data_IF_175787627906
#
_entry.id   IF_175787627906
#
_cell.length_a   1.000
_cell.length_b   1.000
_cell.length_c   1.000
_cell.angle_alpha   90.00
_cell.angle_beta   90.00
_cell.angle_gamma   90.00
#
_symmetry.space_group_name_H-M   'P 1'
#
loop_
_entity.id
_entity.type
_entity.pdbx_description
1 polymer ?
#
# COMPACT_ATOMS: atom_id res chain seq x y z
N UNK A 1 -3.49 3.13 37.23
CA UNK A 1 -2.72 3.24 36.36
C UNK A 1 -1.25 3.37 36.68
N UNK A 2 -0.66 2.91 36.04
CA UNK A 2 0.64 2.88 36.64
C UNK A 2 1.38 4.72 35.72
N UNK A 3 2.17 4.96 36.33
CA UNK A 3 2.47 6.59 35.97
C UNK A 3 3.52 6.26 35.44
N UNK A 4 3.89 6.20 33.97
CA UNK A 4 5.09 6.05 33.11
C UNK A 4 5.75 7.33 33.06
N UNK A 5 7.14 7.90 33.24
CA UNK A 5 7.71 8.88 32.81
C UNK A 5 8.78 8.80 31.97
N UNK A 6 8.99 9.66 30.96
CA UNK A 6 9.84 9.21 29.50
C UNK A 6 10.43 10.78 29.34
N UNK A 7 11.55 10.25 29.59
CA UNK A 7 12.41 11.68 29.09
C UNK A 7 12.86 11.79 27.53
N UNK A 8 12.32 13.09 26.99
CA UNK A 8 12.66 13.43 25.61
C UNK A 8 14.60 13.75 25.51
N UNK A 9 14.78 12.53 24.71
CA UNK A 9 16.17 12.42 24.46
C UNK A 9 16.53 13.92 23.11
N UNK A 10 15.63 14.59 22.85
CA UNK A 10 15.92 16.05 21.70
C UNK A 10 16.07 16.64 22.81
N UNK A 11 14.65 17.33 23.45
CA UNK A 11 15.31 18.86 24.84
C UNK A 11 15.19 18.06 25.86
N UNK A 12 15.86 16.47 26.32
CA UNK A 12 15.63 16.52 27.83
C UNK A 12 14.48 16.70 28.71
N UNK A 13 13.34 17.58 28.33
CA UNK A 13 12.09 17.37 29.06
C UNK A 13 11.66 16.13 29.50
N UNK A 14 11.23 15.84 30.92
CA UNK A 14 10.48 14.99 31.14
C UNK A 14 9.00 14.59 31.01
N UNK A 15 8.36 14.08 30.30
CA UNK A 15 7.29 13.93 30.10
C UNK A 15 6.53 12.87 30.86
N UNK A 16 4.96 12.29 31.17
CA UNK A 16 4.20 12.07 31.83
C UNK A 16 3.70 11.39 30.74
N UNK A 17 3.29 10.05 30.87
CA UNK A 17 2.16 9.36 29.69
C UNK A 17 2.02 9.98 28.57
N UNK A 18 2.84 10.05 27.83
CA UNK A 18 2.78 11.28 26.59
C UNK A 18 3.37 10.67 25.48
N UNK A 19 2.99 10.69 23.90
CA UNK A 19 3.58 9.77 23.16
C UNK A 19 4.37 10.98 22.37
N UNK A 20 4.14 11.93 22.51
CA UNK A 20 5.01 13.15 22.10
C UNK A 20 5.41 13.98 23.37
N UNK A 21 6.65 14.51 23.08
CA UNK A 21 7.50 15.62 23.82
C UNK A 21 6.35 17.15 23.92
N UNK A 22 6.21 17.50 24.98
CA UNK A 22 5.04 18.67 25.38
C UNK A 22 6.09 19.61 25.01
N UNK A 23 7.03 19.89 25.17
CA UNK A 23 7.94 20.75 25.19
C UNK A 23 8.46 21.11 23.35
N UNK A 24 8.99 20.13 22.58
CA UNK A 24 9.62 19.87 21.46
C UNK A 24 8.68 19.35 20.12
N UNK A 25 7.86 18.55 20.59
CA UNK A 25 6.20 17.76 19.48
C UNK A 25 7.27 16.20 19.04
N UNK A 26 8.56 16.31 19.32
CA UNK A 26 9.24 15.18 18.99
C UNK A 26 8.50 13.62 19.44
N UNK A 27 8.61 12.66 18.97
CA UNK A 27 7.64 11.32 18.90
C UNK A 27 8.65 10.49 20.55
N UNK A 28 8.51 10.21 21.54
CA UNK A 28 8.92 9.54 22.55
C UNK A 28 8.51 8.22 23.16
N UNK A 29 7.28 8.44 22.39
CA UNK A 29 6.92 6.54 22.72
C UNK A 29 7.47 5.52 21.56
N UNK A 30 8.25 4.78 21.71
CA UNK A 30 9.14 3.98 20.92
C UNK A 30 8.44 2.88 19.92
N UNK A 31 6.88 2.66 20.78
CA UNK A 31 6.33 1.63 20.05
C UNK A 31 5.12 2.85 18.73
N UNK A 32 5.23 3.91 18.87
CA UNK A 32 4.74 5.15 17.98
C UNK A 32 5.14 5.12 17.16
N UNK A 33 6.58 5.76 17.52
CA UNK A 33 7.93 6.11 16.29
C UNK A 33 8.00 4.61 15.82
N UNK A 34 8.37 3.47 16.20
CA UNK A 34 7.80 2.33 15.19
C UNK A 34 7.01 2.19 14.00
N UNK A 35 5.73 2.20 14.75
CA UNK A 35 4.39 2.45 13.86
C UNK A 35 5.08 3.62 12.77
N UNK A 36 5.07 4.56 13.03
CA UNK A 36 4.87 5.62 12.08
C UNK A 36 6.38 4.46 10.94
N UNK A 37 6.76 4.75 11.35
CA UNK A 37 8.29 4.44 10.53
C UNK A 37 7.95 3.35 9.90
N UNK A 38 7.06 1.98 9.45
CA UNK A 38 6.58 1.23 9.01
C UNK A 38 5.63 1.90 8.17
N UNK A 39 4.48 2.70 8.31
CA UNK A 39 3.71 3.63 7.89
C UNK A 39 4.79 4.32 6.76
N UNK A 40 5.22 4.81 7.18
CA UNK A 40 6.25 5.55 6.18
C UNK A 40 6.97 5.14 4.97
N UNK A 41 7.73 3.39 5.86
CA UNK A 41 8.18 2.29 4.62
C UNK A 41 6.93 2.40 3.42
N UNK A 42 6.09 1.62 4.08
CA UNK A 42 4.51 1.66 3.40
C UNK A 42 3.98 2.45 2.21
N UNK A 43 3.83 3.35 2.86
CA UNK A 43 3.22 4.67 2.22
C UNK A 43 4.15 4.86 0.88
N UNK A 44 5.91 4.95 1.42
CA UNK A 44 6.89 5.16 0.24
C UNK A 44 6.68 4.05 -0.86
N UNK A 45 6.72 2.65 -0.66
CA UNK A 45 6.29 1.88 -1.79
C UNK A 45 4.93 2.07 -2.30
N UNK A 46 4.08 2.27 -1.55
CA UNK A 46 2.53 2.50 -2.40
C UNK A 46 2.98 3.97 -3.32
N UNK A 47 3.79 4.64 -3.11
CA UNK A 47 3.43 5.47 -3.67
C UNK A 47 5.02 5.69 -5.20
N UNK A 48 6.04 4.80 -4.86
CA UNK A 48 6.96 4.56 -5.69
C UNK A 48 6.01 3.30 -6.38
N UNK A 49 4.59 2.60 -6.25
CA UNK A 49 4.53 1.99 -7.26
C UNK A 49 3.22 2.62 -8.13
N UNK A 50 2.65 3.65 -7.31
CA UNK A 50 1.73 4.27 -8.37
C UNK A 50 2.05 5.32 -9.31
N UNK A 51 4.05 6.13 -8.83
CA UNK A 51 4.25 6.48 -9.64
C UNK A 51 5.47 6.03 -10.87
N UNK A 52 5.89 4.55 -10.52
CA UNK A 52 6.04 3.57 -11.38
C UNK A 52 5.66 4.23 -12.72
N UNK A 53 6.21 3.85 -13.82
CA UNK A 53 5.94 4.24 -15.04
C UNK A 53 5.73 2.98 -15.31
N UNK A 54 4.17 2.86 -16.35
CA UNK A 54 3.55 2.16 -17.07
C UNK A 54 4.48 1.14 -17.95
N UNK A 55 4.10 0.07 -17.59
CA UNK A 55 4.89 -1.15 -18.17
C UNK A 55 4.64 -1.06 -19.61
N UNK A 56 5.40 -1.64 -20.65
CA UNK A 56 5.07 -1.15 -22.23
C UNK A 56 3.81 -2.04 -22.40
N UNK A 57 3.74 -3.22 -21.85
CA UNK A 57 2.17 -4.06 -22.11
C UNK A 57 0.88 -3.10 -21.28
N UNK A 58 1.23 -2.21 -20.03
CA UNK A 58 0.23 -1.62 -19.84
C UNK A 58 -0.18 -0.20 -20.59
N UNK A 59 0.66 0.32 -21.49
CA UNK A 59 0.33 1.58 -22.41
C UNK A 59 0.11 0.94 -23.38
N UNK A 60 0.02 -0.30 -23.77
CA UNK A 60 -0.11 -0.87 -25.29
C UNK A 60 -2.22 -1.01 -24.86
N UNK A 61 -2.05 -1.94 -23.69
CA UNK A 61 -3.62 -2.42 -23.25
C UNK A 61 -4.17 -0.81 -22.87
N UNK A 62 -3.83 -0.49 -22.77
CA UNK A 62 -4.83 1.35 -22.38
C UNK A 62 -4.62 2.15 -23.63
N UNK A 63 -3.78 1.75 -24.44
CA UNK A 63 -3.91 2.82 -26.03
C UNK A 63 -4.97 2.14 -26.50
N UNK A 64 -5.12 0.80 -26.71
CA UNK A 64 -6.33 -0.50 -27.24
C UNK A 64 -7.28 -0.16 -26.62
N UNK A 65 -7.49 -0.10 -25.40
CA UNK A 65 -9.03 0.36 -24.72
C UNK A 65 -9.61 1.58 -24.75
N UNK A 66 -8.70 2.64 -25.14
CA UNK A 66 -8.95 4.22 -25.39
C UNK A 66 -8.88 4.63 -26.94
N UNK A 67 -8.83 3.75 -27.77
CA UNK A 67 -8.83 4.08 -29.25
C UNK A 67 -9.96 4.22 -29.74
N UNK A 68 -9.72 5.44 -30.48
CA UNK A 68 -11.36 5.90 -31.10
C UNK A 68 -11.88 5.30 -31.99
N UNK A 69 -11.36 4.41 -32.76
CA UNK A 69 -12.12 3.38 -33.18
C UNK A 69 -12.95 2.27 -32.59
N UNK A 70 -14.31 2.06 -32.70
CA UNK A 70 -15.08 1.66 -31.52
C UNK A 70 -15.03 0.27 -31.58
N UNK A 71 -15.02 0.02 -32.90
CA UNK A 71 -14.41 -1.76 -32.99
C UNK A 71 -13.11 -2.37 -32.78
N UNK A 72 -12.35 -1.40 -32.50
CA UNK A 72 -11.13 -1.92 -31.88
C UNK A 72 -11.07 -1.46 -30.49
N UNK A 73 -11.76 -0.54 -29.97
CA UNK A 73 -12.52 -1.06 -28.70
C UNK A 73 -13.33 -1.74 -27.73
N UNK A 74 -14.19 -2.42 -28.61
CA UNK A 74 -14.76 -3.68 -28.67
C UNK A 74 -14.04 -4.75 -28.16
N UNK A 75 -13.78 -4.93 -29.26
CA UNK A 75 -12.50 -6.36 -29.40
C UNK A 75 -11.88 -6.09 -28.13
N UNK A 76 -10.70 -5.43 -28.10
CA UNK A 76 -9.57 -5.16 -26.58
C UNK A 76 -10.37 -5.27 -25.79
N UNK A 77 -11.91 -4.73 -25.56
CA UNK A 77 -12.71 -5.11 -23.87
C UNK A 77 -13.13 -6.37 -24.38
N UNK A 78 -13.67 -7.08 -25.09
CA UNK A 78 -13.79 -8.32 -25.08
C UNK A 78 -12.70 -9.42 -24.23
N UNK A 79 -11.55 -8.96 -25.18
CA UNK A 79 -10.23 -10.46 -25.02
C UNK A 79 -9.98 -9.51 -23.13
N UNK A 80 -9.53 -8.60 -22.84
CA UNK A 80 -9.55 -7.88 -21.94
C UNK A 80 -10.93 -8.75 -20.48
N UNK A 81 -11.85 -8.97 -20.93
CA UNK A 81 -12.93 -9.69 -20.01
C UNK A 81 -12.72 -10.47 -20.05
N UNK A 82 -12.29 -11.82 -20.81
CA UNK A 82 -12.25 -13.14 -20.97
C UNK A 82 -11.11 -13.70 -20.28
N UNK A 83 -9.99 -12.79 -20.51
CA UNK A 83 -8.62 -12.73 -19.53
C UNK A 83 -8.77 -12.47 -18.02
N UNK A 84 -9.95 -11.17 -17.76
CA UNK A 84 -10.06 -11.55 -16.26
C UNK A 84 -10.94 -12.61 -15.83
N UNK A 85 -11.70 -13.00 -16.08
CA UNK A 85 -12.83 -13.85 -15.84
C UNK A 85 -11.80 -15.29 -15.71
N UNK A 86 -11.17 -15.70 -16.61
CA UNK A 86 -10.03 -16.31 -16.45
C UNK A 86 -9.13 -16.40 -15.62
N UNK A 87 -8.49 -15.43 -15.17
CA UNK A 87 -7.32 -15.00 -14.15
C UNK A 87 -8.29 -15.41 -12.51
N UNK A 88 -9.12 -15.18 -12.71
CA UNK A 88 -10.25 -15.13 -11.53
C UNK A 88 -10.39 -16.51 -10.75
N UNK A 89 -10.68 -17.05 -12.07
CA UNK A 89 -10.75 -18.55 -11.61
C UNK A 89 -9.76 -19.15 -11.52
N UNK A 90 -8.46 -19.72 -11.91
CA UNK A 90 -7.32 -19.58 -11.36
C UNK A 90 -6.55 -19.17 -10.34
N UNK A 91 -7.10 -17.84 -9.85
CA UNK A 91 -6.49 -17.34 -8.31
C UNK A 91 -7.82 -18.01 -7.59
N UNK A 92 -9.19 -18.46 -7.38
CA UNK A 92 -10.11 -18.40 -6.62
C UNK A 92 -9.48 -20.36 -6.60
N UNK A 93 -9.34 -20.80 -7.55
CA UNK A 93 -8.81 -22.62 -7.39
C UNK A 93 -7.78 -22.07 -6.52
N UNK A 94 -6.98 -21.49 -6.80
CA UNK A 94 -5.09 -21.33 -6.01
C UNK A 94 -5.37 -21.15 -4.83
N UNK A 95 -6.07 -20.15 -4.67
CA UNK A 95 -6.65 -19.80 -3.10
C UNK A 95 -7.57 -21.34 -1.56
N UNK A 96 -8.26 -21.70 -2.54
CA UNK A 96 -8.92 -23.04 -2.12
C UNK A 96 -7.70 -23.94 -1.65
N UNK A 97 -6.70 -24.32 -2.81
CA UNK A 97 -5.52 -25.51 -2.42
C UNK A 97 -4.94 -24.53 -0.97
N UNK A 98 -4.37 -23.55 -1.35
CA UNK A 98 -3.22 -22.87 -0.60
C UNK A 98 -4.34 -23.01 1.11
N UNK A 99 -5.21 -22.46 1.15
CA UNK A 99 -5.91 -22.02 2.19
C UNK A 99 -6.43 -24.22 3.06
N UNK A 100 -6.34 -24.85 2.10
CA UNK A 100 -6.33 -26.61 2.68
C UNK A 100 -4.69 -26.81 3.32
N UNK A 101 -3.61 -26.36 2.55
CA UNK A 101 -2.36 -26.53 2.35
C UNK A 101 -2.04 -26.11 3.63
N UNK A 102 -2.58 -24.94 4.04
CA UNK A 102 -2.00 -24.00 5.21
C UNK A 102 -2.95 -24.74 6.89
#
# INVERSE_FOLDING_TARGET
MSKHYITCQKCKTENLNSDYCVNCGEVINLVLRRQLEQQKVTEERIQKEINAEPTKFEKFTRKMLKHQNPLIRITALIIHSIWIVGVSIMAGIAYIIGFIAA
#
